data_IF_132379562584
#
_entry.id   IF_132379562584
#
_cell.length_a   1.000
_cell.length_b   1.000
_cell.length_c   1.000
_cell.angle_alpha   90.00
_cell.angle_beta   90.00
_cell.angle_gamma   90.00
#
_symmetry.space_group_name_H-M   'P 1'
#
loop_
_entity.id
_entity.type
_entity.pdbx_description
1 polymer ?
#
# COMPACT_ATOMS: atom_id res chain seq x y z
N UNK A 1 -40.61 -75.68 12.10
CA UNK A 1 -40.41 -73.95 12.14
C UNK A 1 -38.98 -73.00 11.48
N UNK A 2 -39.50 -73.00 10.20
CA UNK A 2 -38.26 -72.31 9.11
C UNK A 2 -38.34 -70.49 9.68
N UNK A 3 -37.12 -70.44 10.01
CA UNK A 3 -36.42 -69.41 9.85
C UNK A 3 -36.04 -68.53 8.33
N UNK A 4 -36.62 -67.74 8.23
CA UNK A 4 -36.58 -66.51 7.13
C UNK A 4 -35.60 -66.14 6.72
N UNK A 5 -34.73 -66.43 6.00
CA UNK A 5 -33.66 -65.32 6.13
C UNK A 5 -34.28 -63.85 5.24
N UNK A 6 -33.56 -62.17 5.93
CA UNK A 6 -33.84 -61.13 5.72
C UNK A 6 -32.85 -60.62 4.26
N UNK A 7 -33.01 -60.27 3.80
CA UNK A 7 -31.57 -59.72 2.90
C UNK A 7 -31.62 -58.32 3.28
N UNK A 8 -29.90 -58.30 3.86
CA UNK A 8 -29.38 -57.12 4.11
C UNK A 8 -28.69 -55.79 2.94
N UNK A 9 -29.76 -54.65 3.09
CA UNK A 9 -29.92 -53.97 2.17
C UNK A 9 -28.63 -53.21 2.79
N UNK A 10 -27.77 -53.37 1.85
CA UNK A 10 -26.25 -52.60 1.81
C UNK A 10 -26.64 -51.15 1.69
N UNK A 11 -26.54 -49.93 2.53
CA UNK A 11 -27.02 -48.59 2.45
C UNK A 11 -25.39 -47.76 1.89
N UNK A 12 -24.90 -47.72 0.70
CA UNK A 12 -24.08 -47.41 -0.06
C UNK A 12 -24.21 -45.43 0.09
N UNK A 13 -23.59 -45.56 1.06
CA UNK A 13 -23.52 -43.54 1.20
C UNK A 13 -22.19 -43.17 0.50
N UNK A 14 -23.12 -42.63 -1.18
CA UNK A 14 -21.81 -42.15 -1.40
C UNK A 14 -21.46 -40.35 -0.99
N UNK A 15 -20.38 -41.01 -0.37
CA UNK A 15 -19.61 -39.15 0.35
C UNK A 15 -19.39 -38.48 -1.25
N UNK A 16 -19.70 -37.45 -1.36
CA UNK A 16 -19.73 -36.48 -2.33
C UNK A 16 -18.73 -35.32 -2.02
N UNK A 17 -17.11 -36.18 -2.36
CA UNK A 17 -16.01 -34.96 -1.73
C UNK A 17 -16.43 -33.90 -2.96
N UNK A 18 -17.23 -32.89 -2.30
CA UNK A 18 -16.94 -31.20 -3.17
C UNK A 18 -15.11 -31.22 -2.42
N UNK A 19 -14.58 -31.54 -3.12
CA UNK A 19 -13.08 -30.85 -3.36
C UNK A 19 -12.99 -28.91 -3.17
N UNK A 20 -12.77 -28.88 -2.03
CA UNK A 20 -13.15 -27.65 -2.31
C UNK A 20 -11.37 -27.03 -3.10
N UNK A 21 -11.89 -26.67 -4.32
CA UNK A 21 -10.65 -25.92 -4.50
C UNK A 21 -10.40 -24.96 -3.44
N UNK A 22 -9.01 -24.96 -2.67
CA UNK A 22 -8.78 -23.80 -2.47
C UNK A 22 -8.05 -23.34 -3.19
N UNK A 23 -8.19 -22.55 -4.18
CA UNK A 23 -7.67 -21.40 -4.61
C UNK A 23 -6.74 -20.50 -3.89
N UNK A 24 -5.56 -19.70 -3.66
CA UNK A 24 -4.93 -19.11 -3.09
C UNK A 24 -4.52 -17.96 -4.13
N UNK A 25 -4.73 -16.60 -3.57
CA UNK A 25 -4.67 -15.10 -4.21
C UNK A 25 -2.91 -15.51 -5.28
N UNK A 26 -3.10 -15.07 -6.57
CA UNK A 26 -2.13 -15.11 -7.30
C UNK A 26 -1.47 -14.11 -7.18
N UNK A 27 0.28 -13.99 -7.47
CA UNK A 27 1.03 -13.40 -7.98
C UNK A 27 1.60 -12.92 -9.40
N UNK A 28 1.07 -11.88 -9.80
CA UNK A 28 1.67 -11.51 -10.88
C UNK A 28 2.76 -10.10 -11.19
N UNK A 29 3.69 -10.48 -12.54
CA UNK A 29 4.42 -9.11 -12.44
C UNK A 29 3.85 -8.62 -13.86
N UNK A 30 3.51 -7.51 -13.29
CA UNK A 30 3.38 -6.80 -14.43
C UNK A 30 4.52 -5.77 -14.63
N UNK A 31 4.81 -5.25 -16.31
CA UNK A 31 5.81 -4.53 -16.94
C UNK A 31 5.05 -3.15 -17.29
N UNK A 32 5.07 -2.20 -16.91
CA UNK A 32 4.69 -0.96 -16.67
C UNK A 32 5.15 -0.28 -17.71
N UNK A 33 4.85 1.27 -18.95
CA UNK A 33 5.91 1.81 -19.35
C UNK A 33 6.04 3.40 -18.70
N UNK A 34 6.41 3.63 -18.10
CA UNK A 34 6.81 5.28 -17.65
C UNK A 34 6.79 6.32 -18.93
N UNK A 35 5.58 6.65 -19.36
CA UNK A 35 6.34 7.80 -20.84
C UNK A 35 6.88 8.78 -20.00
N UNK A 36 6.56 9.87 -18.67
CA UNK A 36 7.13 10.49 -17.85
C UNK A 36 8.82 10.50 -17.70
N UNK A 37 9.23 9.13 -17.51
CA UNK A 37 10.83 8.42 -17.74
C UNK A 37 11.09 8.01 -18.45
N UNK A 38 10.71 7.38 -19.32
CA UNK A 38 11.15 6.68 -20.40
C UNK A 38 11.50 5.39 -20.20
N UNK A 39 10.97 4.80 -19.50
CA UNK A 39 11.43 3.22 -19.15
C UNK A 39 10.67 2.22 -18.61
N UNK A 40 10.42 0.80 -18.72
CA UNK A 40 9.91 -0.03 -18.06
C UNK A 40 10.33 -0.16 -16.40
N UNK A 41 9.26 -0.19 -16.05
CA UNK A 41 8.33 -0.55 -14.07
C UNK A 41 8.01 -1.34 -14.23
N UNK A 42 8.70 -2.64 -13.44
CA UNK A 42 8.02 -3.51 -12.99
C UNK A 42 6.85 -3.27 -11.15
N UNK A 43 6.25 -3.63 -11.34
CA UNK A 43 4.97 -4.02 -10.20
C UNK A 43 4.95 -5.72 -10.11
N UNK A 44 4.56 -5.57 -8.66
CA UNK A 44 3.85 -7.05 -8.73
C UNK A 44 2.36 -6.36 -8.79
N UNK A 45 1.89 -7.34 -8.81
CA UNK A 45 0.09 -7.64 -8.74
C UNK A 45 -0.14 -8.71 -7.85
N UNK A 46 -0.96 -8.91 -6.64
CA UNK A 46 -1.43 -9.74 -6.43
C UNK A 46 -3.09 -9.65 -6.45
N UNK A 47 -3.85 -11.06 -6.76
CA UNK A 47 -5.06 -11.05 -7.15
C UNK A 47 -5.73 -11.76 -6.26
N UNK A 48 -6.68 -11.46 -5.65
CA UNK A 48 -7.52 -12.21 -4.69
C UNK A 48 -8.03 -13.91 -5.27
N UNK A 49 -7.94 -14.82 -4.88
CA UNK A 49 -8.51 -16.41 -4.89
C UNK A 49 -9.58 -16.35 -5.70
N UNK A 50 -10.76 -15.65 -5.55
CA UNK A 50 -11.95 -15.61 -6.93
C UNK A 50 -11.24 -14.52 -7.77
N UNK A 51 -10.72 -14.29 -8.19
CA UNK A 51 -10.31 -13.13 -9.01
C UNK A 51 -10.74 -13.66 -10.39
N UNK A 52 -11.48 -12.78 -10.68
CA UNK A 52 -12.24 -13.04 -12.47
C UNK A 52 -12.38 -11.84 -13.29
N UNK A 53 -12.73 -11.95 -14.53
CA UNK A 53 -12.55 -10.57 -14.83
C UNK A 53 -14.54 -9.69 -14.73
N UNK A 54 -15.08 -10.33 -14.89
CA UNK A 54 -16.54 -10.08 -14.66
C UNK A 54 -16.94 -9.39 -13.02
N UNK A 55 -16.04 -9.95 -12.14
CA UNK A 55 -16.16 -8.72 -10.95
C UNK A 55 -15.08 -7.84 -11.06
N UNK A 56 -15.64 -7.01 -10.34
CA UNK A 56 -14.53 -5.67 -10.10
C UNK A 56 -14.12 -5.48 -8.53
N UNK A 57 -12.93 -5.47 -8.54
CA UNK A 57 -12.28 -5.54 -7.30
C UNK A 57 -11.79 -3.93 -6.78
N UNK A 58 -11.78 -3.42 -5.21
CA UNK A 58 -11.25 -2.34 -5.10
C UNK A 58 -9.57 -2.95 -4.58
N UNK A 59 -8.84 -1.60 -4.59
CA UNK A 59 -7.58 -1.68 -5.31
C UNK A 59 -6.60 -1.06 -4.15
N UNK A 60 -5.62 -1.43 -3.43
CA UNK A 60 -4.53 -1.09 -2.72
C UNK A 60 -3.07 -0.58 -3.55
N UNK A 61 -2.76 0.41 -3.25
CA UNK A 61 -1.14 0.17 -3.51
C UNK A 61 0.02 0.27 -2.73
N UNK A 62 1.01 -0.54 -2.72
CA UNK A 62 1.43 -1.09 -1.47
C UNK A 62 3.08 -0.55 -1.81
N UNK A 63 3.33 0.83 -1.38
CA UNK A 63 4.99 1.16 -1.66
C UNK A 63 6.10 0.39 -0.66
N UNK A 64 7.26 0.68 -1.46
CA UNK A 64 8.10 -0.26 -0.98
C UNK A 64 9.07 0.69 0.04
N UNK A 65 10.08 0.64 1.04
CA UNK A 65 11.20 1.42 1.17
C UNK A 65 12.33 2.19 0.94
N UNK A 66 13.19 3.00 1.05
CA UNK A 66 14.00 3.10 0.85
C UNK A 66 14.94 1.74 0.51
N UNK A 67 16.18 1.62 -0.32
CA UNK A 67 17.01 0.53 -0.59
C UNK A 67 16.02 -0.99 -1.17
N UNK A 68 14.96 -0.49 -1.38
CA UNK A 68 14.15 -1.72 -1.16
C UNK A 68 13.43 -2.01 -3.35
N UNK A 69 12.51 -3.10 -3.83
CA UNK A 69 11.89 -3.24 -4.84
C UNK A 69 10.71 -3.40 -4.76
N UNK A 70 10.08 -3.68 -5.93
CA UNK A 70 8.80 -4.13 -6.27
C UNK A 70 7.99 -5.46 -5.68
N UNK A 71 9.30 -6.13 -5.11
CA UNK A 71 8.97 -7.63 -4.95
C UNK A 71 9.24 -7.37 -3.26
N UNK A 72 9.52 -6.78 -2.56
CA UNK A 72 9.76 -6.70 -1.06
C UNK A 72 8.36 -6.91 -0.29
N UNK A 73 7.85 -6.49 -0.63
CA UNK A 73 6.03 -6.83 0.14
C UNK A 73 5.98 -8.82 -0.12
N UNK A 74 6.29 -8.95 -0.88
CA UNK A 74 6.08 -11.11 -1.08
C UNK A 74 7.02 -11.47 -0.88
N UNK A 75 8.55 -10.90 -0.93
CA UNK A 75 9.61 -11.75 -0.24
C UNK A 75 10.24 -11.19 1.27
N UNK A 76 10.03 -9.97 2.02
CA UNK A 76 10.60 -9.98 2.76
C UNK A 76 10.12 -9.81 4.04
N UNK A 77 8.71 -9.70 4.04
CA UNK A 77 7.87 -9.65 5.49
C UNK A 77 7.92 -11.63 5.84
N UNK A 78 7.61 -11.73 6.94
CA UNK A 78 8.18 -12.43 7.78
C UNK A 78 7.46 -13.67 7.32
N UNK A 79 6.01 -13.95 7.06
CA UNK A 79 5.24 -14.33 6.70
C UNK A 79 5.09 -13.94 5.02
N UNK A 80 5.17 -14.58 4.28
CA UNK A 80 5.60 -14.86 2.64
C UNK A 80 4.39 -14.57 2.23
N UNK A 81 3.49 -15.07 2.57
CA UNK A 81 1.95 -14.92 2.32
C UNK A 81 1.26 -14.18 2.69
N UNK A 82 1.77 -13.00 3.99
CA UNK A 82 0.73 -11.89 4.39
C UNK A 82 0.13 -11.43 3.33
N UNK A 83 0.65 -10.73 2.40
CA UNK A 83 -0.15 -10.14 1.39
C UNK A 83 -1.15 -10.78 0.22
N UNK A 84 -0.97 -11.64 0.23
CA UNK A 84 -1.46 -12.82 -0.64
C UNK A 84 -2.99 -13.14 0.05
N UNK A 85 -2.93 -13.41 1.59
CA UNK A 85 -4.18 -13.74 2.82
C UNK A 85 -4.31 -12.32 2.81
N UNK A 86 -4.11 -11.00 2.69
CA UNK A 86 -4.97 -10.14 2.89
C UNK A 86 -5.59 -9.81 1.80
N UNK A 87 -5.13 -10.18 0.78
CA UNK A 87 -6.17 -9.77 -1.05
C UNK A 87 -7.23 -11.12 -0.92
N UNK A 88 -7.15 -12.26 -0.48
CA UNK A 88 -8.40 -13.11 -0.38
C UNK A 88 -8.94 -12.51 0.99
N UNK A 89 -8.44 -12.30 2.10
CA UNK A 89 -9.72 -11.95 3.06
C UNK A 89 -10.43 -10.64 2.75
N UNK A 90 -10.02 -9.72 2.16
CA UNK A 90 -10.35 -8.36 1.68
C UNK A 90 -11.45 -8.47 0.45
N UNK A 91 -11.00 -9.46 -0.63
CA UNK A 91 -11.41 -8.72 -2.10
C UNK A 91 -10.93 -8.06 -2.44
N UNK A 92 -9.14 -8.44 -2.34
CA UNK A 92 -8.69 -6.65 -2.55
C UNK A 92 -7.42 -6.60 -3.53
N UNK A 93 -7.60 -6.57 -4.86
CA UNK A 93 -6.01 -6.07 -5.75
C UNK A 93 -4.89 -5.58 -5.07
N UNK A 94 -4.05 -6.05 -4.37
CA UNK A 94 -2.95 -5.40 -4.04
C UNK A 94 -1.90 -5.29 -5.05
N UNK A 95 -1.15 -3.96 -5.70
CA UNK A 95 -0.35 -3.24 -6.98
C UNK A 95 1.01 -2.68 -5.60
N UNK A 96 2.32 -3.61 -5.75
CA UNK A 96 3.34 -2.99 -5.08
C UNK A 96 4.41 -3.01 -6.24
N UNK A 97 4.34 -1.09 -6.42
CA UNK A 97 5.32 -1.08 -8.02
C UNK A 97 6.73 -0.89 -7.37
N UNK A 98 7.81 -0.85 -8.25
CA UNK A 98 9.09 -0.29 -8.28
C UNK A 98 9.29 0.98 -8.23
N UNK A 99 9.31 1.84 -6.53
CA UNK A 99 9.86 3.41 -6.86
C UNK A 99 11.27 3.27 -6.57
N UNK A 100 11.80 2.51 -7.33
CA UNK A 100 13.45 3.16 -7.62
C UNK A 100 14.07 3.07 -5.93
N UNK A 101 15.59 2.84 -5.71
CA UNK A 101 16.12 3.01 -4.40
C UNK A 101 15.85 4.01 -3.47
N UNK A 102 15.86 4.89 -4.31
CA UNK A 102 15.53 6.43 -3.40
C UNK A 102 14.87 7.56 -3.84
N UNK A 103 13.87 7.35 -4.84
CA UNK A 103 13.03 8.36 -5.23
C UNK A 103 12.10 9.41 -4.61
N UNK A 104 11.89 8.52 -3.23
CA UNK A 104 10.98 9.11 -2.56
C UNK A 104 9.63 9.34 -2.95
N UNK A 105 9.47 8.64 -4.40
CA UNK A 105 7.71 8.85 -4.69
C UNK A 105 7.54 10.70 -5.31
N UNK A 106 8.95 10.89 -5.39
CA UNK A 106 8.37 12.37 -6.07
C UNK A 106 9.24 12.42 -7.35
N UNK A 107 8.43 13.63 -8.08
CA UNK A 107 8.89 13.92 -9.32
C UNK A 107 10.04 15.21 -9.08
N UNK A 108 11.07 14.38 -9.02
CA UNK A 108 12.71 15.32 -8.59
C UNK A 108 12.54 16.60 -9.40
N UNK A 109 12.82 17.82 -8.86
CA UNK A 109 13.07 18.96 -9.86
C UNK A 109 14.41 18.90 -10.31
N UNK A 110 15.30 17.85 -9.67
CA UNK A 110 16.83 18.56 -10.13
C UNK A 110 17.02 16.83 -10.89
N UNK A 111 16.63 15.99 -11.23
CA UNK A 111 16.73 14.61 -11.68
C UNK A 111 15.64 14.35 -12.86
N UNK A 112 15.48 14.88 -13.78
CA UNK A 112 14.49 14.12 -14.91
C UNK A 112 14.27 12.75 -15.26
N UNK A 113 15.04 11.76 -14.55
CA UNK A 113 14.57 10.31 -14.01
C UNK A 113 13.81 9.55 -13.18
N UNK A 114 13.62 10.67 -12.69
CA UNK A 114 12.84 10.50 -11.26
C UNK A 114 11.43 10.96 -11.23
N UNK A 115 10.17 10.49 -12.08
CA UNK A 115 9.52 11.30 -12.55
C UNK A 115 8.08 10.43 -11.78
N UNK A 116 8.30 10.03 -10.07
CA UNK A 116 7.70 8.61 -10.15
C UNK A 116 6.07 9.40 -9.30
N UNK A 117 5.45 10.23 -8.84
CA UNK A 117 4.67 11.20 -8.70
C UNK A 117 3.78 10.95 -9.93
N UNK A 118 4.39 11.39 -10.74
CA UNK A 118 3.65 11.31 -12.24
C UNK A 118 3.03 9.42 -12.34
N UNK A 119 4.13 9.10 -12.31
CA UNK A 119 4.29 7.28 -12.83
C UNK A 119 3.02 6.74 -11.68
N UNK A 120 3.01 6.92 -10.43
CA UNK A 120 2.29 6.25 -9.22
C UNK A 120 0.84 6.69 -9.54
N UNK A 121 0.29 7.96 -9.43
CA UNK A 121 -0.56 8.88 -9.81
C UNK A 121 -1.53 9.05 -10.95
N UNK A 122 -0.64 8.42 -11.76
CA UNK A 122 -1.28 8.67 -13.42
C UNK A 122 -1.43 7.46 -13.96
N UNK A 123 0.28 6.99 -14.72
CA UNK A 123 0.53 6.03 -15.23
C UNK A 123 0.18 4.74 -14.84
N UNK A 124 0.61 4.07 -13.64
CA UNK A 124 0.38 3.18 -12.89
C UNK A 124 -0.99 2.48 -12.58
N UNK A 125 -1.40 3.77 -12.50
CA UNK A 125 -2.94 3.81 -11.83
C UNK A 125 -3.80 3.77 -13.37
N UNK A 126 -3.39 4.00 -14.36
CA UNK A 126 -4.18 3.69 -15.55
C UNK A 126 -3.68 2.66 -16.33
N UNK A 127 -2.82 2.22 -16.24
CA UNK A 127 -2.37 1.02 -16.69
C UNK A 127 -3.29 -0.27 -15.74
N UNK A 128 -3.09 -0.57 -14.42
CA UNK A 128 -3.87 -1.32 -13.38
C UNK A 128 -5.26 -1.14 -13.84
N UNK A 129 -5.92 0.08 -14.11
CA UNK A 129 -7.56 -0.19 -14.39
C UNK A 129 -7.39 -0.70 -15.92
N UNK A 130 -6.94 -0.60 -16.71
CA UNK A 130 -6.76 -1.10 -18.10
C UNK A 130 -6.49 -2.55 -18.43
N UNK A 131 -5.69 -3.11 -17.37
CA UNK A 131 -5.30 -4.52 -17.75
C UNK A 131 -6.21 -5.46 -16.05
N UNK A 132 -6.52 -4.38 -15.30
CA UNK A 132 -6.57 -6.02 -14.01
C UNK A 132 -8.40 -5.26 -13.50
N UNK A 133 -8.99 -6.55 -13.19
CA UNK A 133 -10.52 -5.82 -13.10
C UNK A 133 -11.11 -5.28 -11.52
N UNK A 134 -10.24 -3.83 -11.78
CA UNK A 134 -10.44 -2.99 -10.70
C UNK A 134 -11.91 -2.22 -10.67
N UNK A 135 -11.98 -1.80 -9.89
CA UNK A 135 -13.19 -0.95 -9.44
C UNK A 135 -12.23 0.83 -9.86
N UNK A 136 -12.73 1.31 -11.27
CA UNK A 136 -12.11 2.52 -11.34
C UNK A 136 -12.28 4.02 -10.81
N UNK A 137 -12.36 3.94 -9.52
CA UNK A 137 -13.19 5.25 -8.51
C UNK A 137 -12.56 5.34 -7.17
N UNK A 138 -12.10 6.31 -6.89
CA UNK A 138 -11.08 6.43 -5.64
C UNK A 138 -11.61 6.17 -4.39
N UNK A 139 -13.36 5.89 -4.01
CA UNK A 139 -14.02 5.53 -3.19
C UNK A 139 -13.16 3.82 -3.34
N UNK A 140 -12.86 3.25 -4.07
CA UNK A 140 -12.57 1.87 -3.78
C UNK A 140 -10.95 1.98 -4.45
N UNK A 141 -9.89 2.86 -4.07
CA UNK A 141 -8.52 2.91 -4.38
C UNK A 141 -8.08 3.66 -2.64
N UNK A 142 -7.26 3.08 -2.21
CA UNK A 142 -5.88 3.39 -1.55
C UNK A 142 -4.80 3.08 -1.61
N UNK A 143 -3.67 3.87 -1.34
CA UNK A 143 -2.52 3.92 -1.42
C UNK A 143 -1.74 3.62 0.40
N UNK A 144 -0.65 2.57 0.45
CA UNK A 144 0.19 3.10 1.85
C UNK A 144 1.34 2.41 1.11
N UNK A 145 2.07 2.35 2.44
CA UNK A 145 3.47 1.97 2.42
C UNK A 145 4.38 2.03 3.67
N UNK A 146 5.59 1.68 3.28
CA UNK A 146 6.59 1.45 4.99
C UNK A 146 7.25 2.82 4.58
N UNK A 147 7.98 3.51 5.11
CA UNK A 147 9.41 4.23 5.44
C UNK A 147 9.52 5.57 4.59
N UNK A 148 10.29 5.16 3.59
CA UNK A 148 9.93 6.05 1.99
C UNK A 148 8.45 5.86 1.39
N UNK A 149 8.44 4.94 1.32
CA UNK A 149 6.84 4.10 1.04
C UNK A 149 6.09 4.91 1.61
N UNK A 150 5.62 5.01 2.91
CA UNK A 150 5.08 5.62 3.99
C UNK A 150 4.60 7.08 3.71
N UNK A 151 6.13 7.82 3.85
CA UNK A 151 6.20 9.17 2.87
C UNK A 151 5.19 9.03 1.42
N UNK A 152 5.65 8.24 0.82
CA UNK A 152 4.97 8.85 -0.87
C UNK A 152 3.69 8.81 -0.13
N UNK A 153 3.01 7.33 -0.03
CA UNK A 153 1.65 7.33 0.25
C UNK A 153 0.74 8.27 0.42
N UNK A 154 1.11 9.11 2.05
CA UNK A 154 0.80 10.22 2.33
C UNK A 154 1.03 10.98 1.25
N UNK A 155 1.82 11.85 0.73
CA UNK A 155 2.45 12.50 0.14
C UNK A 155 1.71 12.81 -0.91
N UNK A 156 1.34 11.28 -1.79
CA UNK A 156 0.81 11.10 -3.36
C UNK A 156 -0.96 11.50 -3.06
N UNK A 157 -1.24 10.99 -2.05
CA UNK A 157 -2.99 10.75 -1.58
C UNK A 157 -3.35 12.21 -1.11
N UNK A 158 -2.44 12.79 -0.57
CA UNK A 158 -2.19 14.39 0.01
C UNK A 158 -2.64 15.32 -1.37
N UNK A 159 -1.75 15.07 -2.48
CA UNK A 159 -1.92 15.71 -3.62
C UNK A 159 -2.77 15.26 -4.35
N UNK A 160 -3.12 13.85 -4.69
CA UNK A 160 -3.69 13.25 -5.68
C UNK A 160 -5.56 12.95 -5.23
N UNK A 161 -5.92 13.62 -4.41
CA UNK A 161 -7.22 13.28 -3.57
C UNK A 161 -8.44 12.72 -4.51
N UNK A 162 -8.36 13.16 -5.67
CA UNK A 162 -9.03 12.70 -6.91
C UNK A 162 -8.77 11.08 -7.30
N UNK A 163 -7.78 11.29 -7.22
CA UNK A 163 -7.09 9.28 -7.34
C UNK A 163 -7.29 8.68 -5.95
N UNK A 164 -6.96 8.72 -4.93
CA UNK A 164 -7.06 7.83 -3.97
C UNK A 164 -7.94 8.26 -2.58
N UNK A 165 -8.92 7.91 -2.44
CA UNK A 165 -9.82 8.16 -1.52
C UNK A 165 -9.47 7.63 -0.16
N UNK A 166 -8.59 6.96 0.34
CA UNK A 166 -7.53 6.25 1.72
C UNK A 166 -6.34 6.68 1.50
N UNK A 167 -5.75 7.04 2.22
CA UNK A 167 -4.18 6.00 2.46
C UNK A 167 -3.57 5.99 3.62
N UNK A 168 -1.96 5.22 3.92
CA UNK A 168 -2.03 4.70 5.58
C UNK A 168 -0.35 5.22 4.76
N UNK A 169 0.40 5.32 6.06
CA UNK A 169 1.85 5.10 6.27
C UNK A 169 2.47 4.35 7.75
N UNK A 170 2.88 3.38 7.41
CA UNK A 170 3.77 2.53 8.37
C UNK A 170 5.23 3.01 9.09
N UNK A 171 5.30 3.63 9.59
CA UNK A 171 6.99 4.31 9.85
C UNK A 171 7.20 5.29 9.07
N UNK A 172 6.93 6.02 8.26
CA UNK A 172 7.05 6.79 7.32
C UNK A 172 7.70 8.21 7.46
N UNK A 173 8.61 8.54 6.49
CA UNK A 173 9.29 9.40 6.62
C UNK A 173 8.48 11.12 6.41
N UNK A 174 7.61 11.23 7.35
CA UNK A 174 6.75 12.03 7.06
C UNK A 174 7.19 13.93 7.00
N UNK A 175 8.42 14.06 7.70
CA UNK A 175 8.78 15.46 7.90
C UNK A 175 10.59 15.25 7.39
N UNK A 176 10.94 15.25 6.01
CA UNK A 176 12.08 15.38 5.37
C UNK A 176 13.31 16.21 6.15
N UNK A 177 12.57 17.30 6.60
CA UNK A 177 14.11 18.14 6.90
C UNK A 177 14.92 17.90 8.28
N UNK A 178 15.07 17.10 9.06
CA UNK A 178 16.19 16.58 9.80
C UNK A 178 16.83 15.81 9.81
N UNK A 179 16.38 15.24 7.96
CA UNK A 179 17.49 14.14 7.84
C UNK A 179 18.19 14.54 6.41
N UNK A 180 18.82 16.00 6.57
CA UNK A 180 19.27 16.18 5.39
C UNK A 180 20.39 15.45 4.32
N UNK A 181 21.27 14.61 5.21
CA UNK A 181 22.46 13.51 4.51
C UNK A 181 22.08 12.30 4.57
N UNK A 182 20.13 12.28 3.97
CA UNK A 182 20.29 10.37 4.14
C UNK A 182 19.55 10.32 3.55
N UNK A 183 19.70 8.71 2.50
CA UNK A 183 18.66 8.25 1.56
C UNK A 183 18.64 8.86 0.48
N UNK A 184 19.73 10.29 -0.11
CA UNK A 184 19.51 10.77 -0.95
C UNK A 184 19.00 11.32 -1.48
N UNK A 185 18.30 11.80 -0.50
CA UNK A 185 17.31 13.25 -0.80
C UNK A 185 17.58 14.18 -1.75
N UNK A 186 18.76 14.36 -0.78
CA UNK A 186 19.63 15.70 -1.72
C UNK A 186 19.63 15.75 -3.23
N UNK A 187 20.21 14.56 -3.73
CA UNK A 187 20.24 13.95 -5.35
C UNK A 187 18.64 14.29 -5.69
N UNK A 188 17.53 14.64 -4.48
CA UNK A 188 16.33 14.14 -5.55
C UNK A 188 15.98 15.86 -4.74
N UNK A 189 15.97 16.58 -4.37
CA UNK A 189 15.60 17.79 -3.74
C UNK A 189 16.96 19.00 -3.86
N UNK A 190 17.90 18.54 -4.33
CA UNK A 190 18.99 19.19 -4.07
C UNK A 190 19.31 19.65 -2.92
N UNK A 191 20.50 20.34 -2.45
CA UNK A 191 21.16 20.55 -0.64
C UNK A 191 19.87 20.80 0.04
N UNK A 192 19.88 20.35 1.31
CA UNK A 192 19.05 21.15 2.07
C UNK A 192 19.52 22.64 2.46
N UNK A 193 20.93 22.99 2.60
CA UNK A 193 21.21 24.09 2.60
C UNK A 193 20.60 25.15 1.47
N UNK A 194 20.70 24.97 0.84
CA UNK A 194 20.65 25.44 -0.59
C UNK A 194 19.35 25.87 -1.11
N UNK A 195 18.44 24.34 -0.88
CA UNK A 195 16.87 24.56 -0.96
C UNK A 195 16.05 24.18 -0.10
N UNK A 196 16.18 25.19 0.89
CA UNK A 196 15.17 24.85 2.29
C UNK A 196 13.92 24.29 2.22
N UNK A 197 13.49 25.46 0.77
CA UNK A 197 12.12 25.10 0.61
C UNK A 197 11.29 24.04 -0.06
N UNK A 198 12.55 23.58 -0.92
CA UNK A 198 11.97 22.17 -1.70
C UNK A 198 11.65 21.00 -0.61
N UNK A 199 12.44 20.86 0.39
CA UNK A 199 12.22 19.96 1.62
C UNK A 199 11.02 20.29 1.93
N UNK A 200 10.98 21.36 2.39
CA UNK A 200 9.33 21.84 3.56
C UNK A 200 8.19 21.34 3.13
N UNK A 201 8.40 21.84 1.14
CA UNK A 201 7.28 21.76 0.48
C UNK A 201 6.63 20.40 0.09
N UNK A 202 8.30 19.55 0.02
CA UNK A 202 7.64 17.71 -0.27
C UNK A 202 7.82 17.12 1.17
N UNK A 203 7.78 17.53 2.40
CA UNK A 203 7.39 16.90 3.39
C UNK A 203 6.23 16.97 3.85
N UNK A 204 5.30 15.90 4.32
CA UNK A 204 4.28 15.24 5.03
C UNK A 204 3.57 16.34 5.51
N UNK A 205 3.90 16.67 6.72
CA UNK A 205 3.74 17.34 7.84
C UNK A 205 3.16 19.09 7.30
N UNK A 206 3.86 19.86 6.28
CA UNK A 206 3.24 20.83 5.67
C UNK A 206 2.66 20.82 4.39
N UNK A 207 2.24 19.63 4.35
CA UNK A 207 1.26 19.32 3.44
C UNK A 207 -0.35 19.24 3.68
N UNK A 208 -0.57 19.74 5.12
CA UNK A 208 -2.16 19.34 5.76
C UNK A 208 -2.77 20.36 5.49
N UNK A 209 -2.40 21.55 4.56
CA UNK A 209 -3.14 22.65 3.67
C UNK A 209 -4.20 22.13 2.77
N UNK A 210 -3.50 21.16 2.01
CA UNK A 210 -4.03 20.60 1.24
C UNK A 210 -5.32 19.63 1.71
N UNK A 211 -5.46 19.19 2.70
CA UNK A 211 -6.31 18.21 3.24
C UNK A 211 -8.00 19.55 3.60
N UNK A 212 -8.72 18.37 3.27
CA UNK A 212 -10.19 18.77 3.53
C UNK A 212 -11.03 18.15 4.59
N UNK A 213 -11.74 18.01 5.56
CA UNK A 213 -11.79 16.85 6.57
C UNK A 213 -12.73 16.35 5.81
N UNK A 214 -13.08 14.74 6.11
CA UNK A 214 -13.66 13.50 5.88
C UNK A 214 -13.44 13.61 4.42
N UNK A 215 -12.64 14.17 3.34
CA UNK A 215 -12.61 13.78 2.02
C UNK A 215 -11.71 12.39 1.69
N UNK A 216 -10.54 12.62 2.75
CA UNK A 216 -9.77 11.83 2.28
C UNK A 216 -9.68 10.66 3.65
N UNK A 217 -9.66 9.28 3.57
CA UNK A 217 -9.73 8.87 4.59
C UNK A 217 -7.60 8.10 5.16
N UNK A 218 -7.79 8.45 6.30
CA UNK A 218 -5.99 8.26 6.42
C UNK A 218 -6.29 7.54 7.87
N UNK A 219 -4.92 6.55 7.66
CA UNK A 219 -4.65 5.79 8.92
C UNK A 219 -2.72 5.61 9.03
N UNK A 220 -2.31 6.09 10.27
CA UNK A 220 -0.86 5.77 9.87
C UNK A 220 -0.31 5.23 11.49
N UNK A 221 0.81 4.39 11.24
CA UNK A 221 1.47 3.92 12.30
C UNK A 221 3.37 4.07 12.36
N UNK A 222 3.66 3.78 13.89
CA UNK A 222 4.66 3.80 13.97
C UNK A 222 5.27 3.10 15.21
N UNK A 223 6.63 2.18 15.09
CA UNK A 223 6.89 1.60 16.33
C UNK A 223 7.50 2.73 17.07
N UNK A 224 7.48 2.71 18.51
CA UNK A 224 7.80 3.21 19.52
C UNK A 224 9.06 3.06 19.45
N UNK A 225 10.28 2.68 19.04
CA UNK A 225 11.23 2.58 19.12
C UNK A 225 12.03 2.50 17.64
N UNK A 226 11.13 3.10 17.12
CA UNK A 226 11.49 3.68 15.64
C UNK A 226 11.94 5.20 15.19
N UNK A 227 13.14 5.36 14.48
CA UNK A 227 13.64 6.63 14.51
C UNK A 227 12.98 8.17 13.97
N UNK A 228 11.86 7.32 13.51
CA UNK A 228 10.76 8.00 12.69
C UNK A 228 9.42 8.36 13.62
N UNK A 229 9.50 7.86 14.66
CA UNK A 229 8.54 7.90 16.00
C UNK A 229 8.12 9.42 15.79
N UNK A 230 9.30 10.48 16.27
CA UNK A 230 8.81 11.75 16.58
C UNK A 230 8.53 12.42 15.59
N UNK A 231 8.70 11.99 14.30
CA UNK A 231 7.78 13.01 13.31
C UNK A 231 6.84 12.65 12.76
N UNK A 232 6.32 11.03 13.15
CA UNK A 232 4.82 10.45 13.04
C UNK A 232 4.30 11.03 14.38
N UNK A 233 4.59 11.27 15.12
CA UNK A 233 3.95 12.06 16.15
C UNK A 233 3.66 13.49 16.24
N UNK A 234 4.54 14.20 15.78
CA UNK A 234 4.19 15.54 15.44
C UNK A 234 3.37 15.45 13.73
N UNK A 235 3.39 14.52 13.45
CA UNK A 235 2.22 14.84 12.33
C UNK A 235 0.89 14.53 12.96
N UNK A 236 0.54 13.52 13.83
CA UNK A 236 -0.33 13.17 14.73
C UNK A 236 -1.21 14.46 15.38
N UNK A 237 -0.28 14.97 15.84
CA UNK A 237 -0.10 16.54 16.43
C UNK A 237 -1.33 17.57 15.56
N UNK A 238 0.15 17.74 14.57
CA UNK A 238 -0.48 18.72 13.56
C UNK A 238 -1.96 18.17 13.11
N UNK A 239 -2.31 17.01 12.78
CA UNK A 239 -3.39 16.61 11.84
C UNK A 239 -4.82 16.97 12.99
N UNK A 240 -4.62 16.77 14.53
CA UNK A 240 -5.56 17.09 15.44
C UNK A 240 -5.32 18.89 15.37
N UNK A 241 -4.66 19.82 15.78
CA UNK A 241 -4.94 20.95 15.93
C UNK A 241 -5.65 21.16 14.35
N UNK A 242 -5.51 20.71 12.84
CA UNK A 242 -6.27 21.33 11.81
C UNK A 242 -7.60 20.56 11.35
N UNK A 243 -8.31 20.19 12.45
CA UNK A 243 -9.55 18.94 12.62
C UNK A 243 -9.59 18.36 11.68
N UNK A 244 -8.57 17.28 11.06
CA UNK A 244 -8.17 16.22 10.10
C UNK A 244 -8.39 15.00 10.46
N UNK A 245 -9.67 14.46 10.45
CA UNK A 245 -9.79 12.99 11.11
C UNK A 245 -8.86 11.98 10.48
N UNK A 246 -8.62 11.06 11.50
CA UNK A 246 -7.22 10.27 11.37
C UNK A 246 -7.69 9.08 11.98
N UNK A 247 -6.75 7.94 11.75
CA UNK A 247 -6.31 6.88 13.06
C UNK A 247 -4.87 6.99 13.04
N UNK A 248 -4.45 7.24 14.33
CA UNK A 248 -2.71 7.29 14.36
C UNK A 248 -2.57 5.87 15.58
N UNK A 249 -1.68 5.36 15.40
CA UNK A 249 -1.32 3.62 16.33
C UNK A 249 -0.32 3.93 16.20
N UNK A 250 0.08 3.57 17.72
CA UNK A 250 1.64 3.53 17.99
C UNK A 250 1.86 1.96 18.88
N UNK A 251 2.54 1.37 18.01
CA UNK A 251 2.97 0.04 18.94
C UNK A 251 4.29 -0.53 19.32
N UNK A 252 4.60 -0.92 20.15
CA UNK A 252 6.10 -1.97 20.31
C UNK A 252 6.60 -2.31 19.24
N UNK A 253 7.87 -2.11 18.55
CA UNK A 253 8.10 -1.78 17.51
C UNK A 253 9.77 -1.33 17.17
N UNK A 254 10.59 -1.36 15.74
CA UNK A 254 11.29 -0.58 15.32
C UNK A 254 11.28 -0.42 14.41
N UNK A 255 12.07 0.05 13.48
CA UNK A 255 11.76 0.29 11.55
C UNK A 255 12.35 -1.14 11.12
N UNK A 256 11.55 -1.92 11.12
CA UNK A 256 11.87 -3.20 10.85
C UNK A 256 10.66 -4.15 9.65
N UNK A 257 10.72 -5.51 9.38
CA UNK A 257 10.27 -5.96 8.55
C UNK A 257 9.30 -6.72 9.47
N UNK A 258 9.46 -7.11 10.84
CA UNK A 258 8.15 -7.47 11.54
C UNK A 258 7.24 -6.79 12.06
N UNK A 259 8.36 -5.35 12.24
CA UNK A 259 6.68 -4.33 12.48
C UNK A 259 5.57 -4.21 11.17
N UNK A 260 6.35 -3.86 10.07
CA UNK A 260 5.51 -3.59 9.19
C UNK A 260 4.26 -4.86 8.55
N UNK A 261 5.29 -5.93 8.80
CA UNK A 261 4.55 -7.57 8.68
C UNK A 261 3.50 -7.35 9.47
N UNK A 262 3.35 -7.37 10.80
CA UNK A 262 2.39 -6.56 11.62
C UNK A 262 1.23 -5.81 11.10
N UNK A 263 1.59 -4.55 10.74
CA UNK A 263 1.21 -3.05 10.63
C UNK A 263 0.44 -3.42 9.13
N UNK A 264 0.84 -3.75 8.23
CA UNK A 264 -0.31 -4.06 7.06
C UNK A 264 -1.55 -4.83 7.49
N UNK A 265 -1.48 -5.69 8.40
CA UNK A 265 -3.32 -6.55 8.46
C UNK A 265 -4.07 -4.93 9.13
N UNK A 266 -3.82 -4.51 10.30
CA UNK A 266 -4.31 -3.20 10.50
C UNK A 266 -4.88 -2.13 9.78
N UNK A 267 -3.85 -1.55 8.84
CA UNK A 267 -4.08 -1.14 7.65
C UNK A 267 -4.99 -1.52 6.24
N UNK A 268 -5.21 -3.10 6.09
CA UNK A 268 -5.96 -3.34 5.22
C UNK A 268 -7.19 -3.68 5.86
N UNK A 269 -7.51 -3.92 6.89
CA UNK A 269 -8.57 -3.55 7.63
C UNK A 269 -9.40 -2.44 7.62
N UNK A 270 -8.57 -1.29 8.12
CA UNK A 270 -9.26 0.28 7.66
C UNK A 270 -9.47 0.11 6.18
N UNK A 271 -8.82 0.10 5.44
CA UNK A 271 -8.83 0.09 3.58
C UNK A 271 -10.20 -0.98 3.50
N UNK A 272 -10.41 -2.03 4.14
CA UNK A 272 -11.63 -3.41 3.89
C UNK A 272 -12.55 -2.06 4.36
N UNK A 273 -12.82 -1.71 5.74
CA UNK A 273 -13.96 -0.48 6.12
C UNK A 273 -14.21 0.38 5.25
N UNK A 274 -13.13 0.81 4.67
CA UNK A 274 -13.59 2.15 4.11
C UNK A 274 -14.19 1.68 2.69
N UNK A 275 -13.49 1.01 2.20
CA UNK A 275 -14.57 0.03 0.94
C UNK A 275 -15.46 -0.18 0.74
N UNK A 276 -16.28 -0.87 2.15
CA UNK A 276 -17.28 -1.14 2.55
C UNK A 276 -18.68 0.47 2.44
N UNK A 277 -17.96 1.39 2.59
CA UNK A 277 -18.56 2.60 2.29
C UNK A 277 -19.46 3.00 1.28
#
# INVERSE_FOLDING_TARGET
MSIKNIPAKALIVALLFFGLRSNAATVDTALTYSAAMHKNIKAVVVKPDDYSTSKKFPTVYLLHGAGGKYSDWVTNVPDKQTVQKLADLYDIIVVCPDGNVTSWYFDSPVDQAYKYETYISSELVSYIDSHYATIKDRSKRAITGLSMGGHGALYLAFRHQDVFGACGSMSGGVDLTPFPDNWDLAKRLGKYSEYPKRWEENSVINMIYLLTPDKLAITFDCGSSDFFYQVNKNLHEALLEHNIPHDFTVRPGAHTWEYWGNSINYQMLFFSRFFKK
#
